data_IF_172707348082
#
_entry.id   IF_172707348082
#
_cell.length_a   1.000
_cell.length_b   1.000
_cell.length_c   1.000
_cell.angle_alpha   90.00
_cell.angle_beta   90.00
_cell.angle_gamma   90.00
#
_symmetry.space_group_name_H-M   'P 1'
#
loop_
_entity.id
_entity.type
_entity.pdbx_description
1 polymer ?
#
# COMPACT_ATOMS: atom_id res chain seq x y z
N UNK A 1 -14.14 14.23 -2.99
CA UNK A 1 -12.95 14.14 -3.93
C UNK A 1 -12.45 12.79 -3.13
N UNK A 2 -11.24 12.25 -4.12
CA UNK A 2 -10.76 10.77 -3.65
C UNK A 2 -8.91 10.62 -3.31
N UNK A 3 -8.13 10.53 -2.99
CA UNK A 3 -7.00 10.64 -3.54
C UNK A 3 -6.45 9.12 -3.19
N UNK A 4 -5.04 9.31 -3.86
CA UNK A 4 -4.72 7.75 -4.16
C UNK A 4 -3.26 8.01 -3.81
N UNK A 5 -2.69 6.64 -3.03
CA UNK A 5 -1.62 6.38 -3.17
C UNK A 5 -0.94 5.40 -3.70
N UNK A 6 0.43 5.10 -4.02
CA UNK A 6 1.13 4.06 -4.30
C UNK A 6 1.88 3.44 -3.78
N UNK A 7 2.40 2.65 -2.70
CA UNK A 7 3.54 2.33 -1.98
C UNK A 7 4.29 1.19 -2.51
N UNK A 8 5.38 0.89 -2.39
CA UNK A 8 6.26 -0.48 -2.92
C UNK A 8 6.89 -0.96 -1.09
N UNK A 9 6.69 -1.66 -1.16
CA UNK A 9 7.40 -2.11 0.26
C UNK A 9 7.83 -3.78 0.26
N UNK A 10 8.54 -4.35 1.05
CA UNK A 10 9.17 -5.59 1.18
C UNK A 10 8.25 -6.17 1.71
N UNK A 11 8.01 -7.62 1.64
CA UNK A 11 6.94 -8.17 2.48
C UNK A 11 6.75 -8.87 3.63
N UNK A 12 7.82 -8.60 4.25
CA UNK A 12 8.14 -8.37 5.97
C UNK A 12 7.53 -7.51 6.50
N UNK A 13 7.25 -5.78 5.41
CA UNK A 13 7.25 -5.08 6.36
C UNK A 13 6.20 -4.34 6.20
N UNK A 14 5.19 -5.22 4.88
CA UNK A 14 4.04 -4.48 4.20
C UNK A 14 2.75 -4.55 5.31
N UNK A 15 2.41 -5.26 5.82
CA UNK A 15 1.30 -5.65 7.95
C UNK A 15 1.60 -4.71 7.80
N UNK A 16 2.96 -4.01 8.46
CA UNK A 16 3.49 -2.74 9.75
C UNK A 16 2.49 -1.51 8.81
N UNK A 17 3.24 -1.59 7.69
CA UNK A 17 3.11 -0.07 7.26
C UNK A 17 1.59 0.07 6.57
N UNK A 18 0.70 -1.32 6.12
CA UNK A 18 -0.46 -1.41 6.04
C UNK A 18 -1.49 -0.83 7.23
N UNK A 19 -0.99 -1.36 8.07
CA UNK A 19 -1.35 -1.12 9.46
C UNK A 19 -1.18 0.30 9.92
N UNK A 20 0.02 0.69 9.46
CA UNK A 20 0.02 2.45 9.82
C UNK A 20 -1.06 3.29 8.95
N UNK A 21 -1.10 3.01 7.84
CA UNK A 21 -1.58 3.85 6.56
C UNK A 21 -2.87 3.96 7.37
N UNK A 22 -3.76 2.58 7.21
CA UNK A 22 -5.18 2.48 7.71
C UNK A 22 -5.65 3.63 8.97
N UNK A 23 -4.17 3.72 9.95
CA UNK A 23 -4.36 4.37 11.41
C UNK A 23 -4.95 5.86 10.70
N UNK A 24 -4.08 5.94 9.41
CA UNK A 24 -4.04 7.47 8.82
C UNK A 24 -5.31 7.38 8.10
N UNK A 25 -6.46 6.99 7.64
CA UNK A 25 -7.23 6.92 7.29
C UNK A 25 -7.43 6.41 5.50
N UNK A 26 -6.47 5.65 5.27
CA UNK A 26 -6.33 5.22 4.17
C UNK A 26 -6.19 3.65 4.19
N UNK A 27 -7.13 3.39 3.14
CA UNK A 27 -7.50 2.33 2.58
C UNK A 27 -6.71 1.39 1.76
N UNK A 28 -6.71 0.29 1.82
CA UNK A 28 -5.90 -0.67 0.99
C UNK A 28 -6.95 -1.25 -0.37
N UNK A 29 -6.83 -0.75 -1.51
CA UNK A 29 -7.27 -1.04 -2.22
C UNK A 29 -7.28 -2.09 -3.56
N UNK A 30 -6.22 -2.29 -3.45
CA UNK A 30 -4.74 -3.25 -4.65
C UNK A 30 -3.66 -3.03 -3.41
N UNK A 31 -3.17 -5.00 -3.98
CA UNK A 31 -2.03 -5.28 -3.64
C UNK A 31 -1.32 -5.87 -5.10
N UNK A 32 -0.17 -6.00 -5.32
CA UNK A 32 -0.09 -6.79 -6.78
C UNK A 32 2.04 -6.87 -6.29
N UNK A 33 2.36 -8.27 -6.53
CA UNK A 33 3.79 -8.11 -6.70
C UNK A 33 3.97 -7.48 -7.36
N UNK A 34 5.40 -7.28 -7.06
CA UNK A 34 6.45 -6.18 -8.06
C UNK A 34 7.58 -7.54 -8.80
N UNK A 35 6.95 -7.54 -9.55
CA UNK A 35 7.91 -8.41 -10.59
C UNK A 35 9.00 -8.07 -11.22
N UNK A 36 8.78 -6.99 -11.22
CA UNK A 36 9.39 -6.08 -11.91
C UNK A 36 10.95 -5.90 -11.44
N UNK A 37 10.79 -5.66 -10.08
CA UNK A 37 11.92 -5.40 -9.26
C UNK A 37 12.45 -6.69 -8.55
N UNK A 38 11.78 -7.48 -8.51
CA UNK A 38 12.12 -8.99 -8.10
C UNK A 38 11.23 -9.60 -6.67
N UNK A 39 11.58 -8.57 -6.09
CA UNK A 39 11.07 -8.15 -4.89
C UNK A 39 9.57 -7.51 -4.38
N UNK A 40 9.12 -7.68 -2.87
CA UNK A 40 8.57 -6.82 -2.42
C UNK A 40 6.77 -6.58 -3.05
N UNK A 41 5.63 -6.03 -2.52
CA UNK A 41 4.69 -5.94 -3.50
C UNK A 41 4.28 -4.20 -3.34
N UNK A 42 3.39 -3.91 -4.51
CA UNK A 42 3.48 -2.44 -4.54
C UNK A 42 1.43 -2.35 -3.98
N UNK A 43 1.41 -2.02 -2.96
CA UNK A 43 -0.23 -1.53 -2.99
C UNK A 43 -0.14 -0.12 -2.82
N UNK A 44 -1.67 0.13 -3.36
CA UNK A 44 -2.84 1.02 -3.88
C UNK A 44 -3.24 1.36 -2.27
N UNK A 45 -3.44 2.83 -2.08
CA UNK A 45 -4.41 3.12 -0.82
C UNK A 45 -5.31 4.39 -1.80
N UNK A 46 -6.38 4.57 -0.86
CA UNK A 46 -7.16 4.77 -1.20
C UNK A 46 -7.35 6.00 -0.23
N UNK A 47 -8.38 6.85 -0.24
CA UNK A 47 -8.65 8.19 1.05
C UNK A 47 -9.33 8.77 1.00
N UNK A 48 -10.48 9.45 1.17
CA UNK A 48 -11.47 10.30 0.95
C UNK A 48 -11.06 11.66 1.59
N UNK A 49 -11.18 13.02 0.36
CA UNK A 49 -10.42 14.05 1.01
C UNK A 49 -11.51 15.15 1.30
#
# INVERSE_FOLDING_TARGET
MVEYRVELYAVQKAEDEMNRMAQEGWRVISVCPNQAAGFGIIVTYERAK
#
